data_IF_705512736344
#
_entry.id   IF_705512736344
#
_cell.length_a   1.000
_cell.length_b   1.000
_cell.length_c   1.000
_cell.angle_alpha   90.00
_cell.angle_beta   90.00
_cell.angle_gamma   90.00
#
_symmetry.space_group_name_H-M   'P 1'
#
loop_
_entity.id
_entity.type
_entity.pdbx_description
1 polymer ?
#
# COMPACT_ATOMS: atom_id res chain seq x y z
N UNK A 1 -0.09 0.76 7.71
CA UNK A 1 -0.36 0.57 8.95
C UNK A 1 -1.55 1.80 9.37
N UNK A 2 -2.12 2.75 8.70
CA UNK A 2 -3.49 3.54 8.68
C UNK A 2 -4.83 2.91 8.35
N UNK A 3 -4.35 2.71 7.07
CA UNK A 3 -5.80 1.51 6.43
C UNK A 3 -5.79 0.34 6.65
N UNK A 4 -4.83 -0.15 6.53
CA UNK A 4 -5.01 -1.82 7.08
C UNK A 4 -6.05 -2.44 7.83
N UNK A 5 -5.87 -1.55 9.23
CA UNK A 5 -6.73 -2.14 10.63
C UNK A 5 -8.02 -1.90 9.89
N UNK A 6 -8.73 -0.67 8.92
CA UNK A 6 -9.71 -0.40 8.64
C UNK A 6 -10.28 -1.52 7.45
N UNK A 7 -9.80 -1.59 6.94
CA UNK A 7 -9.69 -2.55 5.49
C UNK A 7 -10.54 -3.89 5.91
N UNK A 8 -9.11 -4.28 6.77
CA UNK A 8 -9.27 -6.02 7.06
C UNK A 8 -11.03 -5.99 7.90
N UNK A 9 -11.05 -5.08 8.89
CA UNK A 9 -12.68 -4.67 9.49
C UNK A 9 -13.34 -4.86 8.37
N UNK A 10 -13.62 -4.87 6.96
CA UNK A 10 -14.83 -5.09 6.06
C UNK A 10 -15.10 -6.18 6.41
N UNK A 11 -14.33 -6.87 6.13
CA UNK A 11 -13.94 -8.58 5.83
C UNK A 11 -14.92 -8.96 7.41
N UNK A 12 -14.78 -8.44 8.59
CA UNK A 12 -15.64 -9.21 9.93
C UNK A 12 -17.10 -8.34 9.84
N UNK A 13 -17.04 -7.57 9.36
CA UNK A 13 -18.15 -6.55 9.40
C UNK A 13 -19.58 -7.38 8.34
N UNK A 14 -18.75 -8.05 7.12
CA UNK A 14 -19.50 -8.37 6.76
C UNK A 14 -19.89 -9.74 7.15
N UNK A 15 -19.08 -10.61 7.80
CA UNK A 15 -19.22 -11.92 8.92
C UNK A 15 -20.63 -12.32 9.67
N UNK A 16 -20.18 -10.65 10.04
CA UNK A 16 -21.18 -10.66 11.70
C UNK A 16 -22.22 -9.84 10.88
N UNK A 17 -22.85 -9.74 9.96
CA UNK A 17 -23.82 -8.96 9.40
C UNK A 17 -24.32 -7.52 10.12
N UNK A 18 -22.96 -6.73 10.23
CA UNK A 18 -23.32 -5.46 10.61
C UNK A 18 -22.75 -4.24 9.93
N UNK A 19 -22.49 -5.01 8.70
CA UNK A 19 -22.09 -3.87 7.24
C UNK A 19 -23.28 -3.42 7.08
N UNK A 20 -24.55 -3.64 7.53
CA UNK A 20 -25.89 -2.76 7.00
C UNK A 20 -26.12 -1.30 7.92
N UNK A 21 -25.51 -1.53 8.94
CA UNK A 21 -25.81 -0.48 9.92
C UNK A 21 -24.48 0.50 9.55
N UNK A 22 -23.71 0.56 8.82
CA UNK A 22 -22.65 1.14 8.35
C UNK A 22 -23.25 2.13 7.02
N UNK A 23 -23.91 0.85 6.38
CA UNK A 23 -24.56 1.61 4.68
C UNK A 23 -26.28 2.26 5.55
N UNK A 24 -26.36 2.32 6.35
CA UNK A 24 -27.58 3.27 6.75
C UNK A 24 -27.19 4.24 7.29
N UNK A 25 -26.16 4.78 7.51
CA UNK A 25 -25.13 6.51 7.99
C UNK A 25 -25.69 6.95 6.73
N UNK A 26 -25.79 8.35 7.21
CA UNK A 26 -26.01 9.29 5.74
C UNK A 26 -24.56 10.07 5.48
N UNK A 27 -23.51 9.18 5.27
CA UNK A 27 -22.17 9.51 4.99
C UNK A 27 -21.94 8.15 4.03
N UNK A 28 -20.75 8.84 3.11
CA UNK A 28 -20.37 7.91 2.31
C UNK A 28 -19.73 6.82 2.78
N UNK A 29 -20.26 5.00 2.44
CA UNK A 29 -19.55 3.87 3.02
C UNK A 29 -18.50 3.80 3.17
N UNK A 30 -17.39 4.45 1.98
CA UNK A 30 -16.48 4.04 1.39
C UNK A 30 -15.60 4.55 2.22
N UNK A 31 -15.86 6.33 2.86
CA UNK A 31 -15.15 6.84 3.51
C UNK A 31 -14.66 6.69 4.87
N UNK A 32 -16.48 6.35 5.44
CA UNK A 32 -16.04 6.00 7.17
C UNK A 32 -15.20 3.76 6.95
N UNK A 33 -15.93 3.11 6.41
CA UNK A 33 -14.89 2.06 6.26
C UNK A 33 -13.31 2.50 5.79
N UNK A 34 -13.37 2.87 5.58
CA UNK A 34 -11.64 3.62 5.17
C UNK A 34 -10.96 4.27 6.74
N UNK A 35 -11.57 5.37 7.32
CA UNK A 35 -11.18 5.86 8.10
C UNK A 35 -12.10 5.89 9.50
N UNK A 36 -12.60 5.17 9.95
CA UNK A 36 -13.13 5.33 11.17
C UNK A 36 -12.18 4.78 12.78
N UNK A 37 -11.57 3.79 12.06
CA UNK A 37 -10.08 3.56 13.15
C UNK A 37 -9.06 4.31 12.69
N UNK A 38 -8.48 4.99 13.78
CA UNK A 38 -7.20 6.00 13.72
C UNK A 38 -6.65 5.06 14.96
N UNK A 39 -5.53 4.17 13.86
CA UNK A 39 -4.93 3.71 14.58
C UNK A 39 -3.43 4.14 15.29
N UNK A 40 -3.17 4.44 16.73
CA UNK A 40 -2.04 5.67 16.90
C UNK A 40 -1.43 4.70 16.75
N UNK A 41 -0.64 3.60 16.78
CA UNK A 41 0.34 2.38 16.79
C UNK A 41 1.31 2.70 15.12
N UNK A 42 0.44 3.24 14.30
CA UNK A 42 1.38 3.37 13.07
C UNK A 42 2.09 4.74 12.94
N UNK A 43 1.95 5.33 13.53
CA UNK A 43 2.36 6.73 13.87
C UNK A 43 4.06 6.88 14.07
N UNK A 44 4.97 6.04 15.31
CA UNK A 44 6.31 5.84 15.21
C UNK A 44 6.60 4.98 14.40
N UNK A 45 6.04 4.10 13.71
CA UNK A 45 6.55 3.85 12.39
C UNK A 45 6.90 4.41 11.26
N UNK A 46 5.85 5.68 10.56
CA UNK A 46 5.55 6.55 10.03
C UNK A 46 6.63 7.32 10.69
N UNK A 47 6.41 7.91 11.58
CA UNK A 47 7.89 9.21 11.89
C UNK A 47 8.91 8.46 11.48
N UNK A 48 9.59 6.94 12.42
CA UNK A 48 10.37 6.36 12.22
C UNK A 48 11.26 6.63 10.62
N UNK A 49 10.33 6.04 9.72
CA UNK A 49 10.30 5.77 8.08
C UNK A 49 11.02 7.08 7.30
N UNK A 50 10.48 8.25 7.80
CA UNK A 50 10.54 8.99 7.24
C UNK A 50 11.51 9.88 7.53
N UNK A 51 12.00 9.72 9.28
CA UNK A 51 13.23 10.33 9.39
C UNK A 51 14.64 9.64 9.24
N UNK A 52 14.38 8.09 9.04
CA UNK A 52 16.07 7.54 8.42
C UNK A 52 15.71 7.65 6.83
N UNK A 53 14.84 8.44 6.23
CA UNK A 53 14.89 8.55 4.55
C UNK A 53 15.46 9.50 5.04
N UNK A 54 14.76 10.46 5.11
CA UNK A 54 15.57 11.96 5.12
C UNK A 54 16.86 12.10 5.65
N UNK A 55 17.08 11.00 6.72
CA UNK A 55 18.51 10.74 7.03
C UNK A 55 19.43 10.25 5.79
N UNK A 56 18.81 9.48 5.34
CA UNK A 56 19.83 8.50 4.06
C UNK A 56 19.79 9.56 3.04
N UNK A 57 18.65 10.29 2.79
CA UNK A 57 18.69 11.00 1.68
C UNK A 57 19.87 11.83 1.92
N UNK A 58 20.03 12.79 3.16
CA UNK A 58 21.37 13.98 3.00
C UNK A 58 22.45 13.38 2.82
N UNK A 59 22.78 11.88 3.84
CA UNK A 59 23.81 11.86 3.64
C UNK A 59 24.15 11.23 2.29
N UNK A 60 23.48 10.59 1.60
CA UNK A 60 23.77 10.54 0.67
C UNK A 60 24.12 11.30 -1.15
N UNK A 61 23.63 12.86 -0.29
CA UNK A 61 24.02 14.04 -0.92
C UNK A 61 22.79 14.51 -2.30
N UNK A 62 21.69 13.51 -2.14
CA UNK A 62 20.27 13.91 -2.75
C UNK A 62 19.70 15.38 -2.75
N UNK A 63 19.67 15.19 -4.45
CA UNK A 63 18.73 16.75 -4.76
C UNK A 63 17.79 16.84 -4.16
N UNK A 64 17.10 18.28 -4.05
CA UNK A 64 15.71 18.64 -3.35
C UNK A 64 15.22 17.98 -4.97
N UNK A 65 14.95 18.69 -5.77
CA UNK A 65 14.32 18.07 -6.42
C UNK A 65 13.91 16.82 -6.69
N UNK A 66 14.77 15.31 -6.59
CA UNK A 66 14.94 13.81 -6.43
C UNK A 66 13.33 13.86 -5.40
N UNK A 67 12.97 14.49 -4.52
CA UNK A 67 12.30 14.14 -3.46
C UNK A 67 10.68 14.59 -4.14
N UNK A 68 10.54 15.99 -4.68
CA UNK A 68 9.40 15.85 -4.95
C UNK A 68 9.03 14.59 -6.49
N UNK A 69 10.39 14.11 -6.86
CA UNK A 69 9.83 12.97 -7.86
C UNK A 69 9.28 11.37 -7.02
N UNK A 70 10.29 11.78 -5.46
CA UNK A 70 10.22 10.50 -4.94
C UNK A 70 8.54 10.30 -4.43
N UNK A 71 7.27 11.88 -4.28
CA UNK A 71 6.54 12.23 -3.93
C UNK A 71 5.43 11.13 -4.49
N UNK A 72 6.11 11.29 -6.04
CA UNK A 72 4.95 11.45 -6.85
C UNK A 72 4.52 9.38 -6.91
N UNK A 73 5.37 8.74 -7.54
CA UNK A 73 5.23 6.78 -7.36
C UNK A 73 4.20 6.63 -5.68
N UNK A 74 5.27 6.93 -4.95
CA UNK A 74 4.62 6.54 -3.50
C UNK A 74 2.76 6.82 -3.41
N UNK A 75 2.93 8.44 -3.76
CA UNK A 75 1.06 8.54 -3.64
C UNK A 75 0.58 7.75 -4.70
N UNK A 76 0.57 7.58 -5.63
CA UNK A 76 -0.17 6.38 -6.64
C UNK A 76 -0.05 5.21 -6.25
N UNK A 77 0.99 4.43 -5.73
CA UNK A 77 1.44 3.41 -5.31
C UNK A 77 0.30 3.36 -4.20
N UNK A 78 0.14 4.04 -3.24
CA UNK A 78 -0.90 4.03 -2.20
C UNK A 78 -2.01 3.92 -2.69
N UNK A 79 -2.73 4.97 -3.18
CA UNK A 79 -3.96 5.08 -4.08
C UNK A 79 -4.15 3.70 -4.65
N UNK A 80 -3.51 2.97 -5.27
CA UNK A 80 -3.44 1.51 -6.39
C UNK A 80 -3.73 0.93 -5.39
N UNK A 81 -2.89 0.48 -4.06
CA UNK A 81 -3.16 -0.48 -3.04
C UNK A 81 -4.05 -0.26 -2.55
N UNK A 82 -4.69 0.87 -1.85
CA UNK A 82 -5.97 1.47 -0.99
C UNK A 82 -7.11 0.76 -2.46
N UNK A 83 -7.02 0.74 -3.29
CA UNK A 83 -8.01 0.52 -4.11
C UNK A 83 -8.10 -1.35 -4.32
N UNK A 84 -6.83 -1.71 -4.55
CA UNK A 84 -6.72 -3.04 -4.59
C UNK A 84 -7.60 -3.66 -3.45
N UNK A 85 -6.91 -3.17 -1.99
CA UNK A 85 -7.74 -3.82 -1.06
C UNK A 85 -9.05 -3.34 -0.77
N UNK A 86 -9.30 -2.30 -0.97
CA UNK A 86 -10.77 -2.18 -0.92
C UNK A 86 -12.07 -2.92 -1.96
N UNK A 87 -11.58 -3.07 -3.12
CA UNK A 87 -11.77 -4.27 -4.10
C UNK A 87 -11.96 -5.49 -3.52
N UNK A 88 -10.77 -5.68 -3.00
CA UNK A 88 -10.79 -7.52 -1.97
C UNK A 88 -11.82 -7.60 -0.82
N UNK A 89 -11.74 -6.45 -0.29
CA UNK A 89 -12.65 -6.29 1.22
C UNK A 89 -14.01 -6.50 0.52
N UNK A 90 -14.25 -5.93 -0.56
CA UNK A 90 -15.83 -5.57 -1.24
C UNK A 90 -16.27 -6.77 -1.74
N UNK A 91 -14.94 -8.15 -2.33
CA UNK A 91 -15.81 -9.27 -2.65
C UNK A 91 -15.76 -10.04 -1.60
N UNK A 92 -15.70 -9.81 -0.13
CA UNK A 92 -16.71 -10.39 0.65
C UNK A 92 -17.77 -10.46 0.96
N UNK A 93 -18.33 -9.51 0.25
CA UNK A 93 -20.13 -9.53 0.36
C UNK A 93 -20.22 -10.75 -0.74
N UNK A 94 -19.93 -11.01 -1.64
CA UNK A 94 -20.22 -12.39 -2.42
C UNK A 94 -19.73 -13.42 -1.64
N UNK A 95 -18.95 -13.53 -0.96
CA UNK A 95 -17.98 -14.64 -1.09
C UNK A 95 -17.82 -14.73 0.81
N UNK A 96 -18.85 -14.75 1.62
CA UNK A 96 -18.17 -14.77 3.42
C UNK A 96 -17.74 -15.45 3.52
N UNK A 97 -17.49 -16.81 3.13
CA UNK A 97 -16.06 -17.55 3.88
C UNK A 97 -14.90 -17.21 3.15
N UNK A 98 -14.46 -15.97 3.01
CA UNK A 98 -13.12 -16.10 2.51
C UNK A 98 -12.27 -15.09 3.79
N UNK A 99 -11.93 -16.53 4.67
CA UNK A 99 -10.91 -15.90 5.83
C UNK A 99 -9.79 -15.12 6.06
N UNK A 100 -9.41 -15.28 4.51
CA UNK A 100 -7.57 -15.73 4.08
C UNK A 100 -7.27 -14.20 2.91
N UNK A 101 -8.60 -13.52 2.57
CA UNK A 101 -7.83 -12.43 1.86
C UNK A 101 -6.79 -11.37 2.49
N UNK A 102 -7.27 -11.24 3.33
CA UNK A 102 -6.75 -9.91 4.33
C UNK A 102 -5.35 -10.75 4.90
N UNK A 103 -5.11 -11.68 4.70
CA UNK A 103 -3.96 -12.82 5.45
C UNK A 103 -2.87 -12.70 4.12
N UNK A 104 -3.41 -12.55 2.53
CA UNK A 104 -2.85 -12.73 1.92
C UNK A 104 -2.53 -11.39 1.56
N UNK A 105 -3.20 -10.54 1.61
CA UNK A 105 -2.73 -8.82 1.19
C UNK A 105 -1.73 -8.38 2.31
N UNK A 106 -1.51 -8.80 3.32
CA UNK A 106 -0.91 -8.48 4.15
C UNK A 106 0.40 -9.25 3.86
N UNK A 107 0.67 -10.77 3.57
CA UNK A 107 1.33 -11.13 2.77
C UNK A 107 2.34 -10.80 1.60
N UNK A 108 1.39 -10.46 0.76
CA UNK A 108 1.49 -9.43 -0.12
C UNK A 108 2.59 -8.59 0.04
N UNK A 109 2.12 -7.65 1.00
CA UNK A 109 2.71 -6.29 1.83
C UNK A 109 4.03 -6.39 2.19
N UNK A 110 4.11 -8.17 2.59
CA UNK A 110 5.38 -8.29 3.64
C UNK A 110 6.23 -8.70 2.64
N UNK A 111 6.18 -9.37 1.51
CA UNK A 111 6.89 -9.69 -0.15
C UNK A 111 7.36 -8.21 -0.42
N UNK A 112 7.19 -7.32 -0.16
CA UNK A 112 7.56 -5.86 -1.00
C UNK A 112 8.58 -5.30 0.00
N UNK A 113 8.71 -5.91 1.56
CA UNK A 113 10.18 -5.58 2.57
C UNK A 113 11.29 -5.86 1.66
N UNK A 114 11.30 -6.85 0.95
CA UNK A 114 12.61 -6.94 0.25
C UNK A 114 12.81 -6.46 -1.42
N UNK A 115 14.09 -6.03 -1.26
CA UNK A 115 14.57 -5.38 -3.03
C UNK A 115 13.59 -5.91 -4.46
N UNK A 116 13.04 -5.75 -5.14
CA UNK A 116 12.10 -5.98 -6.36
C UNK A 116 13.88 -7.15 -6.98
N UNK A 117 14.39 -6.52 -7.21
CA UNK A 117 16.09 -6.78 -7.76
C UNK A 117 16.34 -8.92 -7.28
N UNK A 118 16.16 -8.88 -6.18
CA UNK A 118 16.17 -10.29 -5.18
C UNK A 118 15.35 -11.21 -5.91
N UNK A 119 13.89 -11.17 -6.53
CA UNK A 119 12.89 -11.83 -7.11
C UNK A 119 12.99 -12.35 -8.27
N UNK A 120 12.73 -13.61 -8.66
CA UNK A 120 12.67 -13.75 -10.20
C UNK A 120 12.45 -13.19 -11.13
N UNK A 121 12.30 -13.15 -12.34
CA UNK A 121 11.75 -12.47 -13.20
C UNK A 121 10.36 -12.37 -13.31
N UNK A 122 9.58 -13.44 -13.01
CA UNK A 122 8.06 -13.83 -13.20
C UNK A 122 7.49 -13.22 -12.17
N UNK A 123 8.19 -13.35 -10.41
CA UNK A 123 7.43 -12.78 -9.59
C UNK A 123 7.80 -10.90 -9.52
N UNK A 124 9.07 -10.66 -9.90
CA UNK A 124 8.97 -9.10 -10.11
C UNK A 124 8.11 -8.79 -11.20
N UNK A 125 7.63 -9.04 -12.40
CA UNK A 125 6.78 -8.65 -12.92
C UNK A 125 5.74 -8.77 -11.85
N UNK A 126 5.06 -9.79 -11.85
CA UNK A 126 4.01 -9.73 -10.51
C UNK A 126 3.69 -8.62 -9.37
N UNK A 127 4.57 -8.38 -9.25
CA UNK A 127 4.85 -7.82 -7.77
C UNK A 127 4.73 -5.70 -8.30
N UNK A 128 5.33 -5.88 -9.70
CA UNK A 128 5.29 -4.42 -10.43
C UNK A 128 3.59 -4.45 -11.02
N UNK A 129 3.39 -5.29 -11.71
CA UNK A 129 1.76 -4.88 -12.98
C UNK A 129 0.66 -5.15 -12.30
N UNK A 130 0.83 -6.82 -11.33
CA UNK A 130 -0.44 -7.19 -11.23
C UNK A 130 -0.85 -6.63 -9.50
N UNK A 131 0.74 -6.63 -8.56
CA UNK A 131 0.13 -6.34 -7.52
C UNK A 131 1.14 -5.18 -7.09
N UNK A 132 1.06 -3.81 -7.22
CA UNK A 132 1.82 -2.83 -7.29
C UNK A 132 2.96 -1.95 -6.32
N UNK A 133 3.42 -3.31 -5.73
CA UNK A 133 4.09 -2.98 -4.45
C UNK A 133 5.42 -2.46 -4.68
N UNK A 134 5.87 -2.49 -6.12
CA UNK A 134 7.16 -2.07 -6.13
C UNK A 134 7.23 -0.27 -6.19
N UNK A 135 5.69 0.43 -6.52
CA UNK A 135 5.57 1.10 -6.61
C UNK A 135 5.59 2.10 -5.26
N UNK A 136 5.61 1.54 -4.44
CA UNK A 136 5.64 1.80 -3.07
C UNK A 136 6.93 1.65 -2.41
N UNK A 137 8.00 0.77 -2.68
CA UNK A 137 9.29 0.30 -2.23
C UNK A 137 10.38 1.19 -3.04
N UNK A 138 10.13 0.09 -4.33
CA UNK A 138 11.15 0.32 -5.39
C UNK A 138 11.75 1.67 -5.85
N UNK A 139 10.52 1.99 -6.62
CA UNK A 139 10.35 3.12 -7.45
C UNK A 139 10.54 3.97 -6.69
N UNK A 140 10.06 4.54 -5.46
CA UNK A 140 10.00 5.92 -4.54
C UNK A 140 12.09 5.38 -4.29
N UNK A 141 12.51 4.40 -3.96
CA UNK A 141 13.75 4.53 -3.60
C UNK A 141 15.49 4.93 -4.56
N UNK A 142 14.51 4.65 -5.86
CA UNK A 142 15.38 4.89 -7.22
C UNK A 142 15.06 6.46 -7.60
N UNK A 143 13.65 6.38 -7.72
CA UNK A 143 14.02 7.90 -7.75
C UNK A 143 14.37 9.04 -7.33
N UNK A 144 14.51 8.54 -5.43
CA UNK A 144 15.12 9.32 -4.58
C UNK A 144 16.84 9.39 -5.18
N UNK A 145 17.26 8.00 -5.38
CA UNK A 145 18.43 8.36 -6.04
C UNK A 145 18.91 8.81 -7.51
N UNK A 146 18.05 9.52 -7.97
CA UNK A 146 18.11 10.23 -9.35
C UNK A 146 18.88 9.31 -10.81
N UNK A 147 18.48 7.52 -10.12
CA UNK A 147 18.41 6.32 -10.53
C UNK A 147 16.96 6.39 -11.84
N UNK A 148 15.85 7.18 -11.36
CA UNK A 148 14.81 7.19 -12.21
C UNK A 148 14.85 7.06 -13.71
N UNK A 149 15.46 6.47 -14.28
CA UNK A 149 15.71 6.11 -15.89
C UNK A 149 14.17 5.42 -15.68
N UNK A 150 13.32 6.05 -16.64
CA UNK A 150 11.88 5.34 -16.73
C UNK A 150 12.09 4.30 -17.88
N UNK A 151 13.68 3.08 -17.42
CA UNK A 151 13.77 1.90 -17.98
C UNK A 151 12.68 1.26 -17.14
N UNK A 152 11.80 1.26 -16.38
CA UNK A 152 10.48 0.39 -15.50
C UNK A 152 9.52 0.22 -16.88
N UNK A 153 9.71 1.28 -17.50
CA UNK A 153 8.80 0.52 -19.32
C UNK A 153 9.35 0.43 -20.28
N UNK A 154 10.61 0.51 -20.51
CA UNK A 154 11.03 -0.17 -21.42
C UNK A 154 11.78 -1.33 -21.35
N UNK A 155 12.20 -2.05 -19.65
CA UNK A 155 12.77 -3.43 -19.69
C UNK A 155 11.97 -4.48 -19.29
N UNK A 156 10.56 -4.13 -19.46
CA UNK A 156 9.60 -5.42 -18.96
C UNK A 156 9.43 -6.11 -20.95
#
# INVERSE_FOLDING_TARGET
>A
TFLAPNLSRIVDRVQQGTLDFVLLKPISSQFWLSANTVSPWGMPDLILGTVLLLYAANKLGVEIGNYFLTVIPLFFGTITLYSIWFMLGATSIWFVKIYNVTEVLEGLLEAGRFPMAAYPAAYRFFFTFVVPVAFLTTVPAEAMLGRGEIVWIAGA
#
